data_IF_929017095514
#
_entry.id   IF_929017095514
#
_cell.length_a   1.000
_cell.length_b   1.000
_cell.length_c   1.000
_cell.angle_alpha   90.00
_cell.angle_beta   90.00
_cell.angle_gamma   90.00
#
_symmetry.space_group_name_H-M   'P 1'
#
loop_
_entity.id
_entity.type
_entity.pdbx_description
1 polymer ?
#
# COMPACT_ATOMS: atom_id res chain seq x y z
N UNK A 1 10.21 -11.45 12.79
CA UNK A 1 10.23 -10.69 10.88
C UNK A 1 10.20 -9.26 11.14
N UNK A 2 10.81 -8.54 10.74
CA UNK A 2 10.52 -6.94 11.47
C UNK A 2 9.33 -6.35 10.57
N UNK A 3 8.44 -5.91 10.63
CA UNK A 3 7.07 -5.86 10.41
C UNK A 3 6.94 -3.90 10.07
N UNK A 4 6.75 -3.52 9.11
CA UNK A 4 6.99 -1.97 8.96
C UNK A 4 5.42 -1.30 8.79
N UNK A 5 5.04 -0.47 8.91
CA UNK A 5 4.21 0.13 8.76
C UNK A 5 3.99 0.83 6.95
N UNK A 6 3.10 1.25 6.63
CA UNK A 6 3.40 1.79 4.65
C UNK A 6 3.88 2.81 5.09
N UNK A 7 3.67 3.76 6.06
CA UNK A 7 4.41 5.29 5.90
C UNK A 7 6.19 4.76 6.33
N UNK A 8 6.91 3.96 7.37
CA UNK A 8 8.08 3.54 7.41
C UNK A 8 8.42 3.09 5.91
N UNK A 9 7.78 2.13 5.23
CA UNK A 9 8.43 1.39 4.43
C UNK A 9 8.27 2.40 2.93
N UNK A 10 7.17 3.85 3.28
CA UNK A 10 7.73 5.03 2.12
C UNK A 10 8.63 5.52 2.30
N UNK A 11 9.16 5.93 3.55
CA UNK A 11 10.29 6.47 4.24
C UNK A 11 11.48 5.82 3.85
N UNK A 12 11.66 4.59 4.39
CA UNK A 12 12.71 3.93 3.53
C UNK A 12 12.98 3.79 2.24
N UNK A 13 11.82 3.78 1.30
CA UNK A 13 12.14 4.06 0.02
C UNK A 13 12.15 5.25 -0.67
N UNK A 14 12.22 6.39 0.04
CA UNK A 14 12.47 7.78 -0.31
C UNK A 14 11.09 8.10 -1.15
N UNK A 15 10.17 7.07 -1.48
CA UNK A 15 8.89 7.40 -2.03
C UNK A 15 8.49 8.78 -1.93
N UNK A 16 8.24 9.53 -3.30
CA UNK A 16 7.92 10.90 -3.10
C UNK A 16 6.43 11.04 -3.10
N UNK A 17 5.60 11.64 -1.94
CA UNK A 17 4.38 11.78 -1.24
C UNK A 17 3.96 11.31 -0.16
N UNK A 18 5.34 10.45 0.08
CA UNK A 18 4.82 9.81 1.36
C UNK A 18 4.15 8.51 1.26
N UNK A 19 3.35 8.08 2.62
CA UNK A 19 2.23 7.14 2.62
C UNK A 19 1.27 7.14 1.79
N UNK A 20 -0.06 8.02 1.18
CA UNK A 20 -0.30 8.27 0.55
C UNK A 20 -0.09 8.27 -1.03
N UNK A 21 0.60 8.97 -1.61
CA UNK A 21 1.10 8.40 -2.43
C UNK A 21 1.42 7.04 -2.88
N UNK A 22 2.62 6.20 -2.03
CA UNK A 22 2.43 5.22 -1.72
C UNK A 22 1.41 3.93 -2.37
N UNK A 23 -0.09 4.50 -1.50
CA UNK A 23 -1.14 3.82 -1.28
C UNK A 23 -1.97 3.69 -3.10
N UNK A 24 -1.78 4.93 -3.27
CA UNK A 24 -2.07 5.61 -4.54
C UNK A 24 -1.30 4.64 -6.02
N UNK A 25 -0.12 4.52 -5.78
CA UNK A 25 0.66 3.56 -6.63
C UNK A 25 0.80 2.17 -6.43
N UNK A 26 0.76 1.56 -5.51
CA UNK A 26 -0.20 0.09 -4.99
C UNK A 26 -1.02 -0.33 -5.95
N UNK A 27 -2.18 1.09 -5.50
CA UNK A 27 -3.04 0.57 -6.33
C UNK A 27 -3.54 0.29 -7.65
N UNK A 28 -2.50 1.45 -8.92
CA UNK A 28 -2.41 1.57 -9.89
C UNK A 28 -2.03 0.39 -10.48
N UNK A 29 -0.68 -0.08 -9.48
CA UNK A 29 0.61 -1.31 -9.93
C UNK A 29 0.59 -2.74 -9.58
N UNK A 30 -0.24 -2.89 -8.41
CA UNK A 30 0.42 -3.92 -7.30
C UNK A 30 -1.36 -4.36 -6.77
N UNK A 31 -2.25 -3.82 -7.81
CA UNK A 31 -3.93 -4.28 -7.41
C UNK A 31 -4.46 -4.16 -6.21
N UNK A 32 -4.20 -2.97 -5.52
CA UNK A 32 -4.43 -2.67 -3.89
C UNK A 32 -5.79 -2.08 -3.99
N UNK A 33 -6.35 -2.83 -2.92
CA UNK A 33 -7.71 -2.16 -3.26
C UNK A 33 -8.25 -1.27 -1.91
N UNK A 34 -8.00 0.09 -1.97
CA UNK A 34 -8.00 0.96 -0.88
C UNK A 34 -6.45 0.70 -0.14
N UNK A 35 -6.55 0.83 1.13
CA UNK A 35 -6.00 0.50 1.63
C UNK A 35 -5.28 -1.34 2.07
N UNK A 36 -5.87 -1.57 1.38
CA UNK A 36 -5.84 -3.30 1.64
C UNK A 36 -5.07 -3.97 0.20
N UNK A 37 -4.17 -4.64 0.92
CA UNK A 37 -3.21 -5.99 -0.44
C UNK A 37 -3.92 -6.81 -1.15
N UNK A 38 -3.89 -7.28 -2.13
CA UNK A 38 -4.63 -8.54 -2.75
C UNK A 38 -3.78 -9.75 -1.89
N UNK A 39 -4.76 -10.33 -2.10
CA UNK A 39 -4.53 -11.92 -1.15
C UNK A 39 -3.42 -12.33 -1.43
N UNK A 40 -3.00 -12.82 -2.95
CA UNK A 40 -1.98 -13.23 -3.14
C UNK A 40 -0.80 -12.79 -2.78
N UNK A 41 -0.51 -11.38 -2.96
CA UNK A 41 1.01 -10.85 -2.43
C UNK A 41 0.74 -11.07 -0.38
N UNK A 42 -0.67 -10.97 0.37
CA UNK A 42 -0.22 -11.72 1.49
C UNK A 42 0.09 -13.10 1.50
N UNK A 43 -0.17 -13.79 0.76
CA UNK A 43 -0.05 -15.61 0.80
C UNK A 43 1.69 -15.20 0.60
N UNK A 44 2.07 -14.84 -0.40
CA UNK A 44 3.60 -14.86 -0.89
C UNK A 44 4.78 -14.23 0.34
N UNK A 45 4.02 -13.44 1.48
CA UNK A 45 4.53 -12.88 2.52
C UNK A 45 4.82 -11.66 2.12
N UNK A 46 4.59 -11.10 1.36
CA UNK A 46 4.94 -9.30 1.27
C UNK A 46 4.39 -8.27 2.29
N UNK A 47 2.84 -8.29 2.38
CA UNK A 47 2.35 -7.68 2.97
C UNK A 47 1.37 -8.79 4.45
N UNK A 48 1.12 -8.06 4.96
CA UNK A 48 0.54 -8.71 6.33
C UNK A 48 -0.71 -7.38 6.99
N UNK A 49 -1.77 -8.14 6.50
CA UNK A 49 -2.84 -7.41 6.96
C UNK A 49 -3.07 -7.86 8.91
N UNK A 50 -3.33 -6.61 9.53
CA UNK A 50 -3.50 -6.69 10.57
C UNK A 50 -5.00 -6.26 11.16
N UNK A 51 -5.93 -7.31 11.56
CA UNK A 51 -7.12 -6.42 12.29
C UNK A 51 -7.03 -5.87 13.31
N UNK A 52 -7.45 -4.72 13.86
CA UNK A 52 -7.34 -4.01 14.58
C UNK A 52 -8.95 -3.64 15.73
N UNK A 53 -9.40 -3.82 17.11
CA UNK A 53 -10.17 -3.03 17.42
C UNK A 53 -10.36 -2.01 18.12
N UNK A 54 -11.46 -1.05 18.27
CA UNK A 54 -11.26 0.20 19.16
C UNK A 54 -12.97 -0.02 19.44
N UNK A 55 -13.05 0.78 20.94
CA UNK A 55 -14.16 1.30 21.05
C UNK A 55 -14.42 2.53 20.50
N UNK A 56 -15.59 2.60 20.18
CA UNK A 56 -16.43 4.25 19.90
C UNK A 56 -17.50 4.88 20.42
N UNK A 57 -17.31 4.92 22.54
CA UNK A 57 -18.72 4.95 22.49
C UNK A 57 -19.37 3.16 22.64
N UNK A 58 -20.48 3.11 22.67
CA UNK A 58 -20.89 1.69 22.56
C UNK A 58 -21.11 1.27 21.63
N UNK A 59 -20.10 1.57 20.30
CA UNK A 59 -19.79 0.54 19.16
C UNK A 59 -18.87 0.37 19.14
N UNK A 60 -18.32 -1.29 19.04
CA UNK A 60 -17.03 -1.60 18.54
C UNK A 60 -16.45 -1.34 17.02
N UNK A 61 -15.64 -0.69 16.61
CA UNK A 61 -15.17 -0.51 15.22
C UNK A 61 -13.94 -1.58 15.04
N UNK A 62 -14.31 -2.11 13.83
CA UNK A 62 -13.36 -2.88 13.49
C UNK A 62 -12.51 -2.25 12.01
N UNK A 63 -10.58 -2.25 12.74
CA UNK A 63 -10.16 -1.59 11.47
C UNK A 63 -9.21 -2.65 10.94
N UNK A 64 -8.75 -2.39 9.60
CA UNK A 64 -7.52 -3.26 9.27
C UNK A 64 -6.15 -2.22 8.60
N UNK A 65 -4.94 -2.64 9.65
CA UNK A 65 -4.47 -2.59 9.41
C UNK A 65 -2.73 -2.70 8.12
N UNK A 66 -2.71 -2.47 7.34
CA UNK A 66 -1.58 -3.00 6.48
C UNK A 66 0.01 -2.81 6.90
N UNK A 67 0.71 -3.89 7.05
CA UNK A 67 2.27 -3.79 7.47
C UNK A 67 2.70 -4.29 6.42
N UNK A 68 4.16 -3.95 5.95
CA UNK A 68 4.63 -4.20 4.83
C UNK A 68 5.99 -5.27 5.53
N UNK A 69 6.74 -6.58 5.11
CA UNK A 69 7.79 -7.12 5.67
C UNK A 69 8.89 -6.58 4.36
N UNK A 70 9.99 -7.16 4.90
CA UNK A 70 11.34 -6.69 4.43
C UNK A 70 11.23 -7.24 2.90
N UNK A 71 10.58 -8.56 2.59
CA UNK A 71 9.94 -8.50 1.34
C UNK A 71 9.98 -7.88 0.23
N UNK A 72 8.07 -7.79 1.15
CA UNK A 72 7.48 -6.75 0.26
C UNK A 72 8.22 -5.04 0.49
N UNK A 73 9.14 -4.86 0.49
CA UNK A 73 10.14 -3.80 0.54
C UNK A 73 11.20 -4.01 -0.64
N UNK A 74 11.06 -5.22 -0.51
CA UNK A 74 12.32 -5.76 -2.01
C UNK A 74 11.22 -5.64 -3.34
N UNK A 75 10.20 -5.82 -3.40
CA UNK A 75 9.22 -6.11 -4.11
C UNK A 75 7.96 -4.85 -4.59
N UNK A 76 8.32 -3.78 -3.62
CA UNK A 76 7.95 -2.25 -4.11
C UNK A 76 8.97 -1.70 -4.48
N UNK A 77 10.32 -2.20 -3.81
CA UNK A 77 11.62 -1.19 -4.87
C UNK A 77 11.39 -1.88 -6.01
N UNK A 78 11.32 -3.11 -6.92
CA UNK A 78 11.00 -3.87 -8.30
C UNK A 78 10.33 -3.23 -8.93
N UNK A 79 9.05 -2.93 -8.32
CA UNK A 79 7.83 -2.40 -8.54
C UNK A 79 8.55 -0.85 -9.16
N UNK A 80 8.84 0.03 -8.29
CA UNK A 80 9.70 1.29 -8.50
C UNK A 80 10.25 1.31 -9.35
N UNK A 81 11.22 -0.04 -9.81
CA UNK A 81 12.41 0.13 -11.04
C UNK A 81 11.40 -0.08 -12.19
N UNK A 82 10.49 -0.66 -12.41
CA UNK A 82 9.97 -1.17 -13.32
C UNK A 82 8.40 0.09 -13.89
N UNK A 83 8.07 0.72 -13.00
CA UNK A 83 7.10 2.07 -12.89
C UNK A 83 7.59 3.43 -12.11
N UNK A 84 8.65 3.73 -12.76
CA UNK A 84 9.66 4.64 -11.85
C UNK A 84 8.00 5.96 -11.33
N UNK A 85 8.22 6.30 -10.30
CA UNK A 85 7.14 7.18 -9.71
C UNK A 85 7.52 8.51 -9.63
N UNK A 86 6.52 9.59 -11.01
CA UNK A 86 6.83 10.38 -11.53
C UNK A 86 6.62 11.56 -9.89
N UNK A 87 7.37 12.53 -10.08
CA UNK A 87 6.96 13.66 -9.30
C UNK A 87 6.10 14.13 -9.76
N UNK A 88 4.65 14.22 -9.54
CA UNK A 88 3.46 14.95 -10.21
C UNK A 88 2.38 14.84 -10.85
N UNK A 89 2.47 13.17 -10.72
CA UNK A 89 1.10 12.85 -11.36
C UNK A 89 0.33 12.10 -10.15
N UNK A 90 0.14 13.02 -8.91
CA UNK A 90 -1.32 12.68 -7.91
C UNK A 90 -2.44 12.66 -8.31
N UNK A 91 -2.93 13.10 -9.77
CA UNK A 91 -4.12 13.12 -10.27
C UNK A 91 -4.39 13.29 -11.51
N UNK A 92 -4.78 11.90 -11.83
CA UNK A 92 -5.35 11.87 -13.17
C UNK A 92 -5.87 10.20 -13.08
N UNK A 93 -7.55 10.30 -12.46
CA UNK A 93 -8.50 8.44 -12.75
C UNK A 93 -7.78 8.50 -14.30
N UNK A 94 -7.62 7.14 -14.33
CA UNK A 94 -7.92 6.34 -15.69
C UNK A 94 -9.52 6.22 -15.94
N UNK A 95 -10.09 7.32 -16.27
CA UNK A 95 -11.47 7.07 -17.03
C UNK A 95 -10.87 6.21 -18.36
N UNK A 96 -11.18 5.25 -18.19
CA UNK A 96 -11.23 4.19 -19.48
C UNK A 96 -12.38 4.87 -19.98
N UNK A 97 -13.06 5.72 -21.21
CA UNK A 97 -13.76 5.39 -22.20
C UNK A 97 -13.27 4.60 -23.40
N UNK A 98 -14.13 3.45 -22.71
CA UNK A 98 -14.57 2.59 -23.79
C UNK A 98 -15.72 3.06 -24.96
N UNK A 99 -15.57 3.10 -26.66
CA UNK A 99 -16.28 3.76 -27.50
C UNK A 99 -16.74 2.91 -27.87
#
# INVERSE_FOLDING_TARGET
>A
MSQLSVEEAAKKLRFPGGRNALFKFLRDHAGFQGTIPPYHLCFHGFFKVIDGQYERGRRTVYTQTTKVTTQGLTYIAQLMEKHPPEPGKTARGKRKKEA
#
